data_IF_369553592148
#
_entry.id   IF_369553592148
#
_cell.length_a   1.000
_cell.length_b   1.000
_cell.length_c   1.000
_cell.angle_alpha   90.00
_cell.angle_beta   90.00
_cell.angle_gamma   90.00
#
_symmetry.space_group_name_H-M   'P 1'
#
loop_
_entity.id
_entity.type
_entity.pdbx_description
1 polymer ?
#
# COMPACT_ATOMS: atom_id res chain seq x y z
N UNK A 1 16.08 27.05 -25.41
CA UNK A 1 15.54 26.59 -26.64
C UNK A 1 14.36 26.33 -25.53
N UNK A 2 13.03 26.79 -25.64
CA UNK A 2 11.89 26.19 -24.36
C UNK A 2 11.43 24.99 -25.07
N UNK A 3 11.48 24.01 -23.88
CA UNK A 3 10.68 23.14 -23.51
C UNK A 3 9.58 22.83 -24.42
N UNK A 4 9.59 21.76 -25.48
CA UNK A 4 8.21 21.62 -25.87
C UNK A 4 7.43 20.91 -25.22
N UNK A 5 6.34 21.67 -24.86
CA UNK A 5 5.44 21.20 -23.87
C UNK A 5 4.92 19.28 -24.44
N UNK A 6 5.41 18.48 -23.05
CA UNK A 6 5.16 17.55 -23.69
C UNK A 6 3.32 17.05 -23.10
N UNK A 7 2.64 16.35 -24.83
CA UNK A 7 1.42 16.62 -24.64
C UNK A 7 1.08 15.36 -24.15
N UNK A 8 -0.25 14.87 -23.22
CA UNK A 8 -0.83 13.38 -23.11
C UNK A 8 -0.59 13.03 -23.67
N UNK A 9 -0.75 11.76 -22.92
CA UNK A 9 -0.76 10.66 -24.20
C UNK A 9 -1.29 9.13 -23.16
N UNK A 10 -2.34 8.15 -23.65
CA UNK A 10 -2.50 6.86 -22.72
C UNK A 10 -1.27 6.09 -22.60
N UNK A 11 -0.20 6.14 -23.83
CA UNK A 11 0.62 5.09 -24.18
C UNK A 11 1.75 5.29 -23.63
N UNK A 12 2.39 6.77 -23.38
CA UNK A 12 3.19 7.05 -22.74
C UNK A 12 3.43 7.49 -21.84
N UNK A 13 4.27 7.36 -20.64
CA UNK A 13 4.15 7.57 -19.46
C UNK A 13 4.20 8.95 -19.01
N UNK A 14 3.51 9.26 -18.20
CA UNK A 14 3.20 10.50 -18.28
C UNK A 14 3.98 11.26 -16.82
N UNK A 15 4.41 12.24 -16.73
CA UNK A 15 4.51 13.32 -15.36
C UNK A 15 3.70 13.68 -14.66
N UNK A 16 4.45 14.05 -13.40
CA UNK A 16 3.34 14.68 -12.23
C UNK A 16 3.58 16.36 -12.48
N UNK A 17 4.71 16.80 -13.55
CA UNK A 17 4.70 18.23 -13.81
C UNK A 17 3.55 18.42 -14.82
N UNK A 18 2.69 17.51 -15.47
CA UNK A 18 2.03 17.88 -16.55
C UNK A 18 0.45 17.78 -15.62
N UNK A 19 0.37 17.57 -14.54
CA UNK A 19 -0.84 17.54 -13.48
C UNK A 19 -1.78 18.79 -13.12
N UNK A 20 -2.32 19.40 -13.18
CA UNK A 20 -3.38 20.54 -13.03
C UNK A 20 -4.16 20.23 -11.23
N UNK A 21 -3.67 19.22 -10.99
CA UNK A 21 -4.40 18.71 -9.31
C UNK A 21 -2.78 19.54 -8.02
N UNK A 22 -3.57 20.10 -7.69
CA UNK A 22 -3.13 21.06 -6.00
C UNK A 22 -2.16 19.46 -5.13
N UNK A 23 -0.89 19.57 -5.16
CA UNK A 23 -0.45 18.83 -4.29
C UNK A 23 -0.76 19.57 -2.53
N UNK A 24 -1.28 18.90 -1.78
CA UNK A 24 -0.93 19.25 0.00
C UNK A 24 -0.55 18.04 0.95
N UNK A 25 0.54 18.48 0.76
CA UNK A 25 1.78 17.48 2.01
C UNK A 25 1.52 17.41 3.36
N UNK A 26 1.12 16.41 4.42
CA UNK A 26 1.00 16.22 5.50
C UNK A 26 2.27 15.78 5.88
N UNK A 27 3.31 16.79 6.64
CA UNK A 27 4.67 15.73 7.32
C UNK A 27 4.40 14.31 8.62
N UNK A 28 5.35 13.98 8.77
CA UNK A 28 5.27 12.87 9.75
C UNK A 28 4.56 13.48 11.18
N UNK A 29 5.02 14.50 11.72
CA UNK A 29 4.79 15.40 12.61
C UNK A 29 3.13 15.45 12.36
N UNK A 30 2.39 15.79 11.48
CA UNK A 30 0.95 16.24 11.15
C UNK A 30 0.25 14.51 11.22
N UNK A 31 0.99 13.64 11.00
CA UNK A 31 0.29 12.22 10.77
C UNK A 31 0.74 11.92 12.28
N UNK A 32 1.39 12.20 13.14
CA UNK A 32 1.65 11.89 14.74
C UNK A 32 0.51 12.36 15.58
N UNK A 33 0.36 13.72 15.05
CA UNK A 33 -0.74 14.70 15.99
C UNK A 33 -2.23 13.94 15.55
N UNK A 34 -2.18 13.45 14.27
CA UNK A 34 -3.92 12.64 13.82
C UNK A 34 -3.64 12.05 14.70
N UNK A 35 -2.38 10.82 15.08
CA UNK A 35 -2.94 10.00 15.97
C UNK A 35 -3.34 9.69 17.07
N UNK A 36 -1.93 11.15 17.56
CA UNK A 36 -2.70 11.72 19.15
C UNK A 36 -3.82 12.18 19.26
N UNK A 37 -4.22 12.49 18.58
CA UNK A 37 -6.01 13.10 18.30
C UNK A 37 -6.96 12.14 18.05
N UNK A 38 -6.62 10.78 17.56
CA UNK A 38 -7.56 9.70 16.90
C UNK A 38 -7.20 8.57 18.76
N UNK A 39 -6.20 8.62 19.57
CA UNK A 39 -6.08 8.28 20.57
C UNK A 39 -6.64 8.43 21.47
N UNK A 40 -6.95 9.96 22.00
CA UNK A 40 -7.73 11.28 22.44
C UNK A 40 -9.27 10.71 22.50
N UNK A 41 -9.69 10.73 21.17
CA UNK A 41 -11.32 10.74 21.16
C UNK A 41 -11.70 9.44 21.03
N UNK A 42 -10.82 8.06 21.23
CA UNK A 42 -11.41 6.55 22.05
C UNK A 42 -12.61 6.90 23.60
N UNK A 43 -12.05 8.26 24.54
CA UNK A 43 -13.11 8.11 25.36
C UNK A 43 -14.59 8.36 25.85
N UNK A 44 -15.07 8.26 24.24
CA UNK A 44 -16.45 8.75 23.86
C UNK A 44 -17.38 8.22 23.64
N UNK A 45 -16.63 6.29 23.39
CA UNK A 45 -17.87 5.21 22.71
C UNK A 45 -17.09 4.11 22.61
N UNK A 46 -17.59 2.90 21.82
CA UNK A 46 -17.03 1.70 21.89
C UNK A 46 -16.30 2.05 20.37
N UNK A 47 -14.84 1.97 20.48
CA UNK A 47 -14.25 2.04 19.24
C UNK A 47 -14.04 0.79 18.77
N UNK A 48 -14.43 0.25 17.21
CA UNK A 48 -14.31 -1.24 16.40
C UNK A 48 -13.33 -1.21 16.78
N UNK A 49 -12.18 -0.02 16.38
CA UNK A 49 -10.97 -0.92 15.97
C UNK A 49 -9.93 -0.83 17.28
N UNK A 50 -10.61 -0.31 18.76
CA UNK A 50 -9.84 -0.31 19.70
C UNK A 50 -10.29 -2.22 19.96
N UNK A 51 -11.87 -2.46 19.60
CA UNK A 51 -12.10 -4.08 20.29
C UNK A 51 -11.17 -4.90 19.21
N UNK A 52 -11.29 -5.11 17.61
CA UNK A 52 -10.35 -5.15 16.96
C UNK A 52 -9.16 -5.80 17.19
N UNK A 53 -8.55 -4.48 17.88
CA UNK A 53 -7.21 -5.38 18.30
C UNK A 53 -6.75 -5.42 19.60
N UNK A 54 -8.41 -5.65 20.77
CA UNK A 54 -8.03 -6.09 21.40
C UNK A 54 -8.22 -7.64 21.40
N UNK A 55 -9.43 -8.22 20.42
CA UNK A 55 -9.60 -9.52 19.58
C UNK A 55 -7.78 -10.14 18.88
N UNK A 56 -7.83 -9.66 18.64
CA UNK A 56 -5.76 -9.68 18.40
C UNK A 56 -4.69 -9.96 19.47
N UNK A 57 -4.92 -9.26 20.46
CA UNK A 57 -4.45 -8.98 21.82
C UNK A 57 -4.14 -10.47 22.63
N UNK A 58 -5.97 -11.26 22.10
CA UNK A 58 -6.62 -12.02 22.65
C UNK A 58 -6.50 -13.04 22.11
N UNK A 59 -5.71 -12.86 21.20
CA UNK A 59 -5.13 -14.58 20.02
C UNK A 59 -6.94 -14.78 19.68
N UNK A 60 -8.10 -13.85 19.74
CA UNK A 60 -9.12 -14.77 18.88
C UNK A 60 -9.33 -14.65 17.35
N UNK A 61 -8.38 -14.43 16.77
CA UNK A 61 -7.76 -14.92 15.22
C UNK A 61 -6.72 -16.00 15.34
N UNK A 62 -6.70 -16.93 14.11
CA UNK A 62 -5.81 -18.00 13.88
C UNK A 62 -4.69 -17.33 13.56
N UNK A 63 -3.64 -17.63 14.10
CA UNK A 63 -2.56 -17.47 14.11
C UNK A 63 -1.94 -18.13 12.41
N UNK A 64 -1.55 -17.23 11.63
CA UNK A 64 -0.91 -17.92 10.82
C UNK A 64 0.49 -17.52 9.93
N UNK A 65 1.04 -18.54 9.82
CA UNK A 65 2.95 -18.38 9.29
C UNK A 65 3.53 -17.30 8.34
N UNK A 66 2.24 -16.87 7.49
CA UNK A 66 2.65 -15.70 6.45
C UNK A 66 2.73 -14.27 7.33
N UNK A 67 1.66 -13.85 7.92
CA UNK A 67 1.37 -12.41 8.80
C UNK A 67 0.83 -12.62 10.02
N UNK A 68 1.11 -11.60 10.44
CA UNK A 68 0.81 -11.93 11.98
C UNK A 68 0.35 -10.13 12.20
N UNK A 69 -0.36 -10.14 13.24
CA UNK A 69 -0.02 -8.76 14.03
C UNK A 69 -0.16 -9.09 15.36
N UNK A 70 0.63 -8.41 16.52
CA UNK A 70 1.21 -9.07 17.82
C UNK A 70 0.88 -7.77 18.39
N UNK A 71 0.18 -7.56 19.49
CA UNK A 71 0.01 -6.37 20.52
C UNK A 71 0.11 -7.43 21.97
N UNK A 72 1.45 -7.63 22.76
CA UNK A 72 1.38 -9.28 23.82
C UNK A 72 1.94 -7.95 25.11
N UNK A 73 2.21 -6.74 24.84
CA UNK A 73 2.53 -5.60 26.13
C UNK A 73 2.28 -4.05 26.20
N UNK A 74 2.26 -3.74 27.18
CA UNK A 74 1.77 -2.45 27.39
C UNK A 74 0.35 -2.17 26.94
N UNK A 75 0.63 -0.63 26.78
CA UNK A 75 -1.00 0.02 26.60
C UNK A 75 -1.20 -0.35 25.06
N UNK A 76 -2.36 0.29 24.90
CA UNK A 76 -3.07 0.31 23.29
C UNK A 76 -2.73 1.67 22.43
N UNK A 77 -1.52 1.44 22.27
CA UNK A 77 -0.49 2.60 21.31
C UNK A 77 0.18 1.85 20.02
N UNK A 78 0.51 2.73 18.93
CA UNK A 78 0.94 2.02 17.50
C UNK A 78 2.55 1.59 17.91
N UNK A 79 3.20 2.02 19.03
CA UNK A 79 4.49 1.48 19.75
C UNK A 79 4.51 -0.02 20.04
N UNK A 80 3.41 -0.15 20.93
CA UNK A 80 3.20 -1.33 21.25
C UNK A 80 3.05 -2.72 20.21
N UNK A 81 2.04 -2.22 19.39
CA UNK A 81 1.64 -3.03 18.29
C UNK A 81 2.38 -3.52 17.40
N UNK A 82 2.96 -4.52 16.92
CA UNK A 82 3.61 -4.92 15.61
C UNK A 82 2.82 -5.70 14.23
N UNK A 83 3.52 -5.44 13.41
CA UNK A 83 3.15 -6.31 12.26
C UNK A 83 3.99 -6.76 11.44
N UNK A 84 3.68 -8.22 11.41
CA UNK A 84 4.81 -8.81 10.37
C UNK A 84 4.43 -8.10 8.57
N UNK A 85 5.71 -7.58 8.07
CA UNK A 85 5.44 -7.00 7.14
C UNK A 85 5.51 -7.80 6.01
N UNK A 86 5.04 -7.41 4.58
CA UNK A 86 4.40 -8.12 3.62
C UNK A 86 5.82 -8.42 2.57
N UNK A 87 6.27 -7.19 2.29
CA UNK A 87 7.44 -7.24 1.63
C UNK A 87 8.57 -8.15 2.38
N UNK A 88 8.96 -7.63 3.36
CA UNK A 88 10.45 -7.96 3.97
C UNK A 88 10.33 -9.22 4.98
N UNK A 89 9.13 -9.53 5.79
CA UNK A 89 8.49 -10.66 6.59
C UNK A 89 9.09 -10.12 8.08
N UNK A 90 10.02 -8.97 8.26
CA UNK A 90 9.95 -7.88 9.26
C UNK A 90 8.71 -7.84 10.33
N UNK A 91 8.84 -7.82 11.21
CA UNK A 91 8.19 -8.04 12.45
C UNK A 91 8.50 -6.02 13.15
N UNK A 92 7.52 -5.11 12.60
CA UNK A 92 7.71 -3.77 13.20
C UNK A 92 6.57 -3.09 13.89
N UNK A 93 6.89 -2.27 14.47
CA UNK A 93 5.58 -1.18 15.13
C UNK A 93 5.12 -0.80 14.34
N UNK A 94 4.19 0.10 14.49
CA UNK A 94 3.17 0.26 14.20
C UNK A 94 3.07 2.01 13.65
N UNK A 95 4.25 2.34 15.37
CA UNK A 95 4.43 4.07 15.17
C UNK A 95 5.40 4.54 14.02
N UNK A 96 5.52 4.07 12.98
CA UNK A 96 6.92 4.01 12.07
C UNK A 96 5.61 5.33 11.40
N UNK A 97 6.49 6.38 11.01
CA UNK A 97 5.62 7.43 10.71
C UNK A 97 5.86 7.61 8.86
N UNK A 98 4.72 8.29 8.72
CA UNK A 98 4.82 8.56 6.88
C UNK A 98 4.52 9.99 6.69
N UNK A 99 5.11 10.16 5.54
CA UNK A 99 4.46 11.69 4.56
C UNK A 99 2.88 11.54 3.46
N UNK A 100 2.24 12.07 4.09
CA UNK A 100 1.02 11.71 2.91
C UNK A 100 0.90 13.21 1.86
N UNK A 101 0.61 12.48 1.03
CA UNK A 101 0.43 12.85 -0.09
C UNK A 101 -0.76 13.39 -0.82
N UNK A 102 -1.65 14.25 -0.79
CA UNK A 102 -2.45 14.29 -1.14
C UNK A 102 -2.74 15.64 -2.60
N UNK A 103 -3.35 14.77 -3.31
CA UNK A 103 -3.78 15.39 -4.98
C UNK A 103 -5.12 15.57 -4.77
N UNK A 104 -5.52 17.02 -5.06
CA UNK A 104 -7.41 16.79 -5.12
C UNK A 104 -7.14 18.65 -6.11
N UNK A 105 -8.44 18.64 -6.63
CA UNK A 105 -8.81 19.64 -7.35
C UNK A 105 -8.67 20.74 -6.72
N UNK A 106 -8.44 21.60 -7.53
CA UNK A 106 -8.00 23.31 -6.90
C UNK A 106 -9.54 23.83 -5.86
N UNK A 107 -10.74 23.56 -6.46
CA UNK A 107 -11.81 23.64 -5.76
C UNK A 107 -11.67 23.85 -4.60
N UNK A 108 -11.43 22.76 -3.98
CA UNK A 108 -11.58 22.04 -2.49
C UNK A 108 -10.54 23.14 -1.68
N UNK A 109 -9.56 23.77 -2.39
CA UNK A 109 -8.59 24.55 -1.34
C UNK A 109 -9.22 25.95 -1.53
N UNK A 110 -10.22 26.59 -2.76
CA UNK A 110 -11.29 27.69 -2.88
C UNK A 110 -12.00 27.30 -1.56
N UNK A 111 -12.40 26.10 -1.51
CA UNK A 111 -13.42 25.62 0.09
C UNK A 111 -13.24 26.08 1.23
N UNK A 112 -11.64 26.14 1.37
CA UNK A 112 -10.82 25.84 2.51
C UNK A 112 -11.31 24.29 3.08
N UNK A 113 -11.96 23.74 2.68
CA UNK A 113 -11.60 22.35 2.86
C UNK A 113 -10.32 21.80 3.43
N UNK A 114 -9.89 21.60 4.79
CA UNK A 114 -8.69 21.39 5.49
C UNK A 114 -8.68 19.80 4.92
N UNK A 115 -7.35 19.43 4.60
CA UNK A 115 -7.26 17.89 3.99
C UNK A 115 -7.03 17.36 5.25
N UNK A 116 -6.86 17.81 6.73
CA UNK A 116 -6.50 16.77 7.70
C UNK A 116 -7.72 15.59 8.07
N UNK A 117 -8.62 16.62 8.65
CA UNK A 117 -10.39 15.47 8.04
C UNK A 117 -10.04 14.38 6.80
N UNK A 118 -9.59 13.94 6.19
CA UNK A 118 -9.15 13.31 4.71
C UNK A 118 -8.59 12.33 5.23
N UNK A 119 -7.40 12.18 5.80
CA UNK A 119 -6.55 11.99 6.66
C UNK A 119 -6.74 11.20 7.80
N UNK A 120 -7.29 11.49 8.21
CA UNK A 120 -7.92 11.37 9.64
C UNK A 120 -8.98 10.50 9.69
N UNK A 121 -10.25 10.52 8.77
CA UNK A 121 -10.97 9.70 8.54
C UNK A 121 -10.64 8.25 8.45
N UNK A 122 -9.22 7.82 7.09
CA UNK A 122 -9.03 6.98 6.76
C UNK A 122 -7.41 6.46 8.14
N UNK A 123 -7.65 7.19 8.44
CA UNK A 123 -5.96 6.93 9.84
C UNK A 123 -5.50 5.59 10.04
N UNK A 124 -6.95 4.65 11.00
CA UNK A 124 -6.43 3.60 11.22
C UNK A 124 -5.98 2.65 9.86
N UNK A 125 -7.01 2.54 8.85
CA UNK A 125 -6.25 1.66 7.63
C UNK A 125 -5.11 2.16 7.21
N UNK A 126 -4.74 3.32 6.94
CA UNK A 126 -3.40 3.99 6.57
C UNK A 126 -2.28 3.57 7.20
N UNK A 127 -2.51 3.57 9.13
CA UNK A 127 -1.09 2.69 9.59
C UNK A 127 -1.04 1.74 9.74
N UNK A 128 -1.83 0.71 9.28
CA UNK A 128 -1.77 -0.77 8.96
C UNK A 128 -1.35 -0.35 7.73
N UNK A 129 -1.76 -0.11 6.79
CA UNK A 129 -1.14 0.03 5.46
C UNK A 129 0.26 0.13 5.11
N UNK A 130 1.02 1.10 6.40
CA UNK A 130 2.07 1.58 6.21
C UNK A 130 3.15 0.70 7.21
N UNK A 131 2.49 0.17 8.59
CA UNK A 131 3.04 -0.92 9.29
C UNK A 131 3.42 -2.44 8.30
N UNK A 132 2.34 -2.95 7.58
CA UNK A 132 2.27 -3.77 6.72
C UNK A 132 3.38 -3.66 5.87
N UNK A 133 4.43 -2.69 5.77
CA UNK A 133 4.97 -2.41 4.03
C UNK A 133 6.25 -1.60 5.04
N UNK A 134 7.39 -2.78 4.63
CA UNK A 134 8.82 -2.13 5.27
C UNK A 134 9.86 -1.12 4.29
N UNK A 135 9.63 -1.38 3.48
CA UNK A 135 10.34 -0.74 1.95
C UNK A 135 9.54 0.04 1.21
N UNK A 136 9.64 1.48 1.26
CA UNK A 136 8.82 2.31 0.09
C UNK A 136 7.36 2.42 0.27
N UNK A 137 7.07 2.93 1.73
CA UNK A 137 5.52 2.91 2.17
C UNK A 137 6.03 4.47 3.00
N UNK A 138 6.97 5.20 2.86
CA UNK A 138 7.10 6.56 3.36
C UNK A 138 6.67 7.50 3.35
N UNK A 139 6.16 7.22 2.18
CA UNK A 139 5.23 8.02 1.08
C UNK A 139 3.73 7.53 0.79
N UNK A 140 2.56 7.71 1.48
CA UNK A 140 1.83 7.38 0.45
C UNK A 140 0.76 8.55 0.10
N UNK A 141 0.47 8.21 -1.26
CA UNK A 141 -0.28 9.12 -2.27
C UNK A 141 -1.38 8.69 -2.05
N UNK A 142 -2.14 9.83 -2.00
CA UNK A 142 -3.75 9.92 -2.46
C UNK A 142 -4.40 10.93 -3.39
N UNK A 143 -5.36 10.21 -4.19
CA UNK A 143 -6.02 11.37 -5.13
C UNK A 143 -7.10 11.50 -4.79
N UNK A 144 -7.80 12.53 -4.39
CA UNK A 144 -8.78 12.82 -3.98
C UNK A 144 -9.69 13.36 -5.05
N UNK A 145 -11.51 12.52 -5.06
CA UNK A 145 -12.23 12.58 -6.12
C UNK A 145 -13.64 12.79 -5.45
N UNK A 146 -14.43 13.34 -6.58
CA UNK A 146 -15.88 13.42 -5.85
C UNK A 146 -17.01 11.91 -6.77
N UNK A 147 -15.94 10.89 -7.61
CA UNK A 147 -16.69 9.83 -7.67
C UNK A 147 -17.69 8.91 -7.08
N UNK A 148 -18.58 8.86 -7.85
CA UNK A 148 -20.01 7.71 -7.08
C UNK A 148 -19.56 6.50 -7.31
N UNK A 149 -19.86 5.49 -6.34
CA UNK A 149 -19.47 3.76 -6.01
C UNK A 149 -19.42 3.03 -7.79
N UNK A 150 -20.45 3.28 -8.84
CA UNK A 150 -20.02 3.07 -10.40
C UNK A 150 -18.68 3.75 -11.12
N UNK A 151 -18.62 4.67 -10.88
CA UNK A 151 -17.62 5.70 -11.94
C UNK A 151 -16.23 5.25 -10.60
N UNK A 152 -16.24 4.64 -9.83
CA UNK A 152 -15.04 4.45 -9.05
C UNK A 152 -14.53 3.27 -9.69
N UNK A 153 -15.77 1.97 -9.55
CA UNK A 153 -15.19 0.79 -10.39
C UNK A 153 -15.21 0.58 -11.75
N UNK A 154 -15.69 1.51 -12.31
CA UNK A 154 -14.76 1.91 -13.64
C UNK A 154 -13.59 2.25 -13.76
N UNK A 155 -13.51 3.35 -12.86
CA UNK A 155 -11.82 4.49 -13.50
C UNK A 155 -10.86 2.90 -12.79
N UNK A 156 -11.60 2.14 -11.55
CA UNK A 156 -10.26 1.05 -11.37
C UNK A 156 -10.33 0.21 -12.10
N UNK A 157 -11.45 -0.66 -12.58
CA UNK A 157 -11.26 -1.36 -13.75
C UNK A 157 -10.31 -0.79 -15.02
N UNK A 158 -10.72 0.31 -15.74
CA UNK A 158 -9.68 1.26 -16.69
C UNK A 158 -8.27 0.82 -15.85
N UNK A 159 -7.77 1.09 -14.57
CA UNK A 159 -6.76 1.36 -14.31
C UNK A 159 -5.81 -0.15 -14.05
N UNK A 160 -6.26 -1.32 -14.05
CA UNK A 160 -6.21 -2.36 -14.17
C UNK A 160 -5.73 -2.56 -15.72
N UNK A 161 -6.64 -2.46 -16.41
CA UNK A 161 -6.45 -2.61 -17.90
C UNK A 161 -5.23 -2.11 -18.60
N UNK A 162 -5.33 -0.40 -18.52
CA UNK A 162 -4.26 0.45 -18.78
C UNK A 162 -2.77 -0.04 -18.30
N UNK A 163 -2.93 -0.26 -16.97
CA UNK A 163 -1.50 -0.70 -16.39
C UNK A 163 -1.02 -2.38 -16.75
N UNK A 164 -2.06 -2.68 -16.62
CA UNK A 164 -1.47 -4.37 -17.38
C UNK A 164 -1.28 -4.21 -18.84
N UNK A 165 -1.85 -3.50 -19.42
CA UNK A 165 -1.42 -3.57 -20.92
C UNK A 165 -0.32 -2.51 -21.45
N UNK A 166 -0.08 -1.41 -20.98
CA UNK A 166 1.31 -0.29 -21.34
C UNK A 166 2.30 -0.48 -19.95
N UNK A 167 2.02 -0.97 -19.19
CA UNK A 167 2.98 -0.54 -18.49
C UNK A 167 4.28 -1.77 -18.55
N UNK A 168 5.18 -0.64 -18.99
CA UNK A 168 6.79 -1.68 -19.25
C UNK A 168 6.59 -2.48 -20.58
N UNK A 169 5.75 -2.55 -21.28
CA UNK A 169 5.64 -3.23 -22.03
C UNK A 169 4.83 -2.58 -23.41
N UNK A 170 5.12 -2.56 -25.07
CA UNK A 170 4.12 -2.42 -25.96
C UNK A 170 2.95 -3.09 -26.41
N UNK A 171 1.95 -1.96 -26.32
CA UNK A 171 0.74 -2.32 -26.29
C UNK A 171 0.35 -3.26 -27.52
N UNK A 172 -0.39 -4.15 -27.69
CA UNK A 172 -0.96 -4.55 -28.55
C UNK A 172 -2.39 -3.49 -29.45
N UNK A 173 -2.24 -3.69 -30.99
CA UNK A 173 -3.22 -2.38 -31.47
C UNK A 173 -4.68 -2.83 -30.78
N UNK A 174 -5.16 -4.10 -30.85
CA UNK A 174 -6.49 -4.17 -30.59
C UNK A 174 -6.98 -3.75 -29.05
N UNK A 175 -5.60 -3.80 -28.17
CA UNK A 175 -5.78 -3.46 -26.76
C UNK A 175 -5.63 -2.10 -26.67
N UNK A 176 -5.17 -0.94 -27.59
CA UNK A 176 -5.13 0.17 -27.67
C UNK A 176 -6.21 1.09 -28.16
N UNK A 177 -7.16 0.28 -28.96
CA UNK A 177 -8.49 0.59 -29.35
C UNK A 177 -9.53 0.58 -28.19
N UNK A 178 -8.99 -0.88 -27.13
CA UNK A 178 -10.09 -0.57 -26.26
C UNK A 178 -9.79 0.22 -24.99
N UNK A 179 -8.60 0.46 -24.89
CA UNK A 179 -8.11 1.65 -23.73
C UNK A 179 -8.44 2.70 -24.08
N UNK A 180 -8.62 3.50 -25.57
CA UNK A 180 -9.33 4.20 -25.98
C UNK A 180 -10.54 4.55 -25.79
N UNK A 181 -11.23 3.97 -26.34
CA UNK A 181 -12.85 3.64 -26.03
C UNK A 181 -12.78 3.74 -24.75
N UNK A 182 -12.68 2.97 -23.74
CA UNK A 182 -12.69 3.25 -22.25
C UNK A 182 -12.87 4.66 -21.59
N UNK A 183 -11.59 4.99 -22.04
CA UNK A 183 -11.16 6.14 -21.24
C UNK A 183 -12.41 7.08 -21.65
N UNK A 184 -12.18 7.52 -23.34
CA UNK A 184 -13.33 8.19 -23.73
C UNK A 184 -14.90 8.01 -23.18
N UNK A 185 -14.92 6.66 -23.18
CA UNK A 185 -16.16 6.36 -22.14
C UNK A 185 -16.37 6.82 -21.09
N UNK A 186 -15.47 6.95 -20.25
CA UNK A 186 -15.12 6.92 -19.34
C UNK A 186 -14.96 8.52 -18.70
N UNK A 187 -14.44 9.36 -19.65
CA UNK A 187 -14.05 10.71 -20.05
C UNK A 187 -15.27 11.99 -20.01
N UNK A 188 -16.12 11.21 -21.31
CA UNK A 188 -17.63 11.75 -21.28
C UNK A 188 -18.55 11.55 -20.40
N UNK A 189 -18.34 10.49 -19.33
CA UNK A 189 -19.63 10.58 -18.31
C UNK A 189 -19.30 10.96 -17.86
N UNK A 190 -17.79 11.38 -16.62
CA UNK A 190 -17.62 12.14 -15.82
C UNK A 190 -17.86 13.19 -16.21
N UNK A 191 -17.59 13.78 -17.11
CA UNK A 191 -17.57 15.39 -17.77
C UNK A 191 -19.08 15.79 -17.69
N UNK A 192 -20.32 14.52 -18.60
CA UNK A 192 -21.69 14.73 -18.28
C UNK A 192 -21.68 15.19 -16.90
N UNK A 193 -21.41 14.85 -16.14
CA UNK A 193 -21.62 14.57 -14.75
C UNK A 193 -21.20 15.58 -13.73
N UNK A 194 -20.10 16.86 -14.79
CA UNK A 194 -19.45 17.50 -13.92
C UNK A 194 -18.59 16.90 -13.08
N UNK A 195 -17.73 15.75 -12.78
CA UNK A 195 -16.96 15.05 -11.96
C UNK A 195 -15.41 16.08 -11.59
N UNK A 196 -15.04 16.56 -10.26
CA UNK A 196 -13.73 17.01 -10.45
C UNK A 196 -13.11 16.17 -9.21
N UNK A 197 -11.77 15.81 -10.00
CA UNK A 197 -11.23 16.06 -10.95
C UNK A 197 -11.67 15.61 -12.27
N UNK A 198 -11.79 16.07 -13.32
CA UNK A 198 -11.97 15.19 -14.90
C UNK A 198 -10.87 14.44 -15.22
N UNK A 199 -11.72 13.34 -15.73
CA UNK A 199 -11.19 11.64 -15.59
C UNK A 199 -9.53 11.88 -16.19
N UNK A 200 -8.89 12.93 -17.46
CA UNK A 200 -7.90 12.61 -18.01
C UNK A 200 -6.91 13.18 -16.71
N UNK A 201 -7.38 14.09 -16.12
CA UNK A 201 -6.55 14.89 -14.95
C UNK A 201 -6.20 13.15 -14.00
N UNK A 202 -7.38 12.53 -13.56
CA UNK A 202 -6.62 11.66 -12.82
C UNK A 202 -6.36 10.40 -13.03
N UNK A 203 -6.67 10.24 -14.40
CA UNK A 203 -5.38 9.17 -15.34
C UNK A 203 -3.61 9.63 -15.29
N UNK A 204 -4.05 10.83 -15.81
CA UNK A 204 -2.42 11.82 -15.96
C UNK A 204 -1.88 11.06 -14.29
N UNK A 205 -2.15 11.81 -13.25
CA UNK A 205 -1.85 11.71 -11.71
C UNK A 205 -1.82 10.59 -11.59
N UNK A 206 -1.85 9.90 -11.58
CA UNK A 206 -2.55 8.12 -11.13
C UNK A 206 -1.19 7.51 -11.71
N UNK A 207 -1.16 7.63 -13.44
CA UNK A 207 -0.22 6.73 -13.98
C UNK A 207 1.49 7.45 -13.40
N UNK A 208 1.04 8.97 -13.91
CA UNK A 208 2.40 9.49 -13.25
C UNK A 208 3.22 9.32 -11.94
N UNK A 209 2.38 8.71 -10.77
CA UNK A 209 2.60 8.49 -9.55
C UNK A 209 3.26 6.75 -10.03
N UNK A 210 2.74 5.89 -10.20
CA UNK A 210 3.45 4.97 -10.52
C UNK A 210 4.83 4.62 -11.16
N UNK A 211 4.70 5.86 -12.18
CA UNK A 211 6.44 6.17 -13.05
C UNK A 211 7.33 6.37 -12.08
N UNK A 212 7.02 7.52 -11.62
CA UNK A 212 7.50 8.53 -11.19
C UNK A 212 8.18 8.00 -9.63
N UNK A 213 6.92 7.72 -8.40
CA UNK A 213 7.14 7.35 -7.29
C UNK A 213 7.31 5.87 -6.62
N UNK A 214 6.46 5.09 -7.82
CA UNK A 214 6.54 3.52 -7.50
C UNK A 214 6.07 3.01 -6.46
N UNK A 215 4.77 3.89 -5.90
CA UNK A 215 4.10 3.55 -4.57
C UNK A 215 4.20 1.88 -4.31
N UNK A 216 3.66 1.23 -3.46
CA UNK A 216 3.32 0.27 -3.06
C UNK A 216 1.93 -0.49 -3.48
N UNK A 217 1.12 1.20 -3.29
CA UNK A 217 -0.23 0.91 -3.69
C UNK A 217 -0.49 2.54 -3.49
N UNK A 218 -1.69 2.82 -4.23
CA UNK A 218 -2.30 4.12 -4.16
C UNK A 218 -3.77 4.30 -3.60
N UNK A 219 -4.38 5.68 -3.49
CA UNK A 219 -5.56 5.53 -2.50
C UNK A 219 -5.93 6.59 -3.66
N UNK A 220 -7.37 6.18 -4.29
CA UNK A 220 -8.45 7.36 -4.93
C UNK A 220 -9.51 7.27 -3.96
N UNK A 221 -9.55 8.36 -3.53
CA UNK A 221 -10.55 9.02 -2.33
C UNK A 221 -11.31 9.67 -2.69
N UNK A 222 -13.14 9.01 -2.30
CA UNK A 222 -14.02 10.42 -2.71
C UNK A 222 -14.70 10.40 -1.48
N UNK A 223 -15.18 11.62 -1.39
CA UNK A 223 -15.61 12.48 -0.48
C UNK A 223 -16.88 12.62 -0.51
N UNK A 224 -17.14 11.86 -1.56
CA UNK A 224 -19.20 12.13 -1.26
C UNK A 224 -19.63 10.52 -0.70
N UNK A 225 -20.48 10.76 0.49
CA UNK A 225 -20.94 10.26 1.45
C UNK A 225 -21.72 8.46 1.16
N UNK A 226 -22.27 9.09 -0.33
CA UNK A 226 -22.68 7.37 -1.07
C UNK A 226 -21.97 6.55 -1.73
N UNK A 227 -20.38 7.01 -1.77
CA UNK A 227 -18.98 6.08 -2.47
C UNK A 227 -18.58 5.54 -1.72
N UNK A 228 -17.44 4.94 -1.84
CA UNK A 228 -16.04 4.58 -1.49
C UNK A 228 -14.95 5.15 -1.56
N UNK A 229 -14.00 4.35 -1.23
CA UNK A 229 -12.81 5.03 -1.35
C UNK A 229 -11.97 3.50 -1.72
N UNK A 230 -10.94 3.31 -2.71
CA UNK A 230 -10.56 2.20 -3.56
C UNK A 230 -9.06 2.59 -3.25
N UNK A 231 -8.32 1.48 -2.55
CA UNK A 231 -6.62 0.95 -1.93
C UNK A 231 -6.48 0.75 -3.41
N UNK A 232 -5.47 0.95 -4.23
CA UNK A 232 -5.29 0.14 -5.79
C UNK A 232 -3.65 -0.37 -5.25
N UNK A 233 -3.85 -1.88 -5.16
CA UNK A 233 -1.92 -2.45 -4.89
C UNK A 233 -1.17 -2.33 -6.42
N UNK A 234 -0.02 -2.00 -6.40
CA UNK A 234 0.97 -2.06 -7.58
C UNK A 234 1.15 -3.46 -7.89
N UNK A 235 1.15 -4.49 -6.82
CA UNK A 235 1.48 -5.59 -6.92
C UNK A 235 0.66 -6.55 -6.10
N UNK A 236 0.35 -8.02 -6.37
CA UNK A 236 -0.09 -9.22 -5.35
C UNK A 236 0.44 -9.56 -4.20
N UNK A 237 1.93 -8.86 -4.09
CA UNK A 237 2.44 -9.71 -2.63
C UNK A 237 2.34 -8.46 -1.66
N UNK A 238 1.99 -7.44 -1.93
CA UNK A 238 1.84 -6.22 -1.67
C UNK A 238 0.47 -6.24 -0.91
N UNK A 239 -0.41 -7.01 -0.88
CA UNK A 239 -1.35 -7.18 -0.31
C UNK A 239 -1.49 -8.04 0.75
N UNK A 240 -2.56 -7.76 1.52
CA UNK A 240 -2.77 -8.21 2.85
C UNK A 240 -2.98 -9.46 2.85
N UNK A 241 -2.76 -10.40 3.99
CA UNK A 241 -3.43 -11.61 3.68
C UNK A 241 -4.79 -11.82 4.73
N UNK A 242 -5.47 -12.42 3.84
CA UNK A 242 -7.07 -12.12 3.97
C UNK A 242 -7.96 -12.79 5.49
N UNK A 243 -7.17 -14.04 5.88
CA UNK A 243 -7.30 -14.26 7.47
C UNK A 243 -6.70 -13.10 8.55
N UNK A 244 -6.25 -12.49 7.84
CA UNK A 244 -6.05 -11.38 9.36
C UNK A 244 -6.38 -10.17 9.53
N UNK A 245 -7.77 -9.94 7.95
CA UNK A 245 -8.46 -8.32 8.12
C UNK A 245 -9.69 -8.84 7.87
N UNK A 246 -10.70 -10.33 7.71
CA UNK A 246 -11.27 -10.77 7.54
C UNK A 246 -12.65 -9.88 8.16
N UNK A 247 -12.50 -9.83 9.42
CA UNK A 247 -13.51 -9.06 10.38
C UNK A 247 -12.88 -8.10 11.09
N UNK A 248 -11.91 -7.13 9.99
CA UNK A 248 -11.45 -5.97 10.25
C UNK A 248 -12.59 -4.99 10.33
N UNK A 249 -12.84 -4.49 11.11
CA UNK A 249 -14.16 -3.35 11.41
C UNK A 249 -14.27 -2.28 9.90
N UNK A 250 -15.19 -2.00 9.84
CA UNK A 250 -15.93 -1.75 8.35
C UNK A 250 -16.78 -0.87 9.06
N UNK A 251 -16.64 0.86 8.87
CA UNK A 251 -17.87 1.65 9.17
C UNK A 251 -17.42 2.81 8.70
N UNK A 252 -18.50 3.79 8.12
CA UNK A 252 -18.38 5.01 7.98
C UNK A 252 -19.03 5.53 9.43
N UNK A 253 -18.59 7.11 9.61
CA UNK A 253 -18.94 7.47 11.23
C UNK A 253 -20.45 8.47 11.05
N UNK A 254 -21.05 8.27 9.43
CA UNK A 254 -22.57 8.30 9.69
C UNK A 254 -22.92 7.57 10.55
N UNK A 255 -24.09 8.03 11.45
CA UNK A 255 -25.14 7.23 12.23
C UNK A 255 -26.59 6.79 11.38
N UNK A 256 -26.72 7.16 9.99
CA UNK A 256 -27.29 6.62 9.27
C UNK A 256 -26.95 5.52 8.79
N UNK A 257 -25.57 5.05 9.01
CA UNK A 257 -25.18 4.00 7.69
C UNK A 257 -25.30 2.47 8.05
N UNK A 258 -25.72 1.76 6.86
CA UNK A 258 -25.98 0.60 7.54
C UNK A 258 -24.75 -0.48 7.48
N UNK A 259 -24.70 -1.80 7.32
CA UNK A 259 -23.63 -2.48 7.89
C UNK A 259 -22.49 -2.60 6.63
N UNK A 260 -23.14 -2.01 5.48
CA UNK A 260 -22.34 -1.98 4.40
C UNK A 260 -21.72 -1.14 3.76
N UNK A 261 -21.75 -0.26 4.78
CA UNK A 261 -21.00 1.32 3.92
C UNK A 261 -19.28 1.22 4.81
N UNK A 262 -18.76 0.75 3.66
CA UNK A 262 -16.89 0.79 3.73
C UNK A 262 -17.08 2.41 3.40
N UNK A 263 -16.22 3.21 3.98
CA UNK A 263 -15.56 3.96 3.54
C UNK A 263 -14.05 4.60 2.63
N UNK A 264 -13.40 3.09 3.17
CA UNK A 264 -12.40 2.97 2.75
C UNK A 264 -12.41 1.57 2.45
N UNK A 265 -12.39 0.89 1.13
CA UNK A 265 -12.31 -0.55 1.01
C UNK A 265 -11.03 -1.31 1.18
N UNK A 266 -10.70 -1.78 2.29
CA UNK A 266 -9.51 -2.29 2.87
C UNK A 266 -10.09 -4.12 2.17
N UNK A 267 -9.17 -4.20 2.04
CA UNK A 267 -8.76 -6.10 1.39
C UNK A 267 -9.08 -7.35 1.92
N UNK A 268 -10.15 -7.00 2.72
CA UNK A 268 -10.56 -8.17 3.82
C UNK A 268 -10.53 -9.64 3.61
N UNK A 269 -10.90 -9.90 1.93
CA UNK A 269 -10.87 -11.07 1.65
C UNK A 269 -9.43 -11.24 0.29
N UNK A 270 -8.72 -10.86 0.84
CA UNK A 270 -7.18 -11.21 0.87
C UNK A 270 -6.90 -10.67 -0.86
N UNK A 271 -5.95 -11.25 -1.78
CA UNK A 271 -5.93 -10.62 -2.59
C UNK A 271 -6.47 -11.04 -3.96
N UNK A 272 -7.75 -11.66 -3.88
CA UNK A 272 -8.56 -12.33 -5.16
C UNK A 272 -9.74 -11.15 -4.58
N UNK A 273 -10.10 -10.43 -3.81
CA UNK A 273 -10.95 -9.33 -3.82
C UNK A 273 -10.20 -7.70 -3.86
N UNK A 274 -8.94 -7.86 -3.98
CA UNK A 274 -7.96 -6.95 -3.40
C UNK A 274 -8.31 -6.32 -5.68
N UNK A 275 -7.82 -4.87 -5.16
CA UNK A 275 -7.64 -4.17 -6.65
C UNK A 275 -6.35 -3.89 -6.54
N UNK A 276 -5.75 -5.05 -8.12
CA UNK A 276 -4.19 -4.99 -7.76
C UNK A 276 -3.86 -4.80 -9.43
N UNK A 277 -3.03 -3.98 -9.53
CA UNK A 277 -2.93 -3.80 -11.04
C UNK A 277 -2.13 -5.01 -12.07
N UNK A 278 -1.07 -5.54 -10.98
CA UNK A 278 -0.42 -6.54 -12.21
C UNK A 278 0.73 -5.76 -12.57
N UNK A 279 1.27 -4.60 -11.76
CA UNK A 279 2.53 -4.39 -12.86
C UNK A 279 3.43 -4.94 -12.57
N UNK A 280 3.80 -6.12 -13.77
CA UNK A 280 4.99 -6.79 -13.99
C UNK A 280 6.71 -5.54 -13.75
N UNK A 281 7.10 -6.00 -13.07
CA UNK A 281 8.06 -5.50 -12.21
C UNK A 281 9.45 -6.10 -12.81
N UNK A 282 10.21 -5.19 -13.28
CA UNK A 282 11.64 -6.13 -14.00
C UNK A 282 12.41 -5.62 -15.13
N UNK A 283 13.50 -6.28 -15.57
CA UNK A 283 14.09 -5.39 -16.45
C UNK A 283 14.52 -3.90 -16.31
N UNK A 284 14.40 -2.83 -17.28
CA UNK A 284 14.52 -1.32 -17.28
C UNK A 284 13.82 -0.99 -15.90
N UNK A 285 12.71 -1.38 -15.67
CA UNK A 285 11.86 -1.06 -14.32
C UNK A 285 11.91 -1.33 -13.17
N UNK A 286 13.27 -1.73 -12.84
CA UNK A 286 13.58 -2.52 -11.60
C UNK A 286 13.51 -3.65 -11.05
N UNK A 287 13.70 -4.37 -10.29
CA UNK A 287 13.39 -5.70 -9.91
C UNK A 287 12.86 -6.30 -9.40
N UNK A 288 12.57 -7.40 -9.82
CA UNK A 288 11.19 -8.50 -9.93
C UNK A 288 10.59 -8.03 -8.44
N UNK A 289 9.43 -8.01 -7.85
CA UNK A 289 8.57 -8.17 -6.75
C UNK A 289 8.47 -9.32 -6.06
N UNK A 290 9.42 -9.85 -5.00
CA UNK A 290 8.91 -11.30 -4.09
C UNK A 290 9.17 -10.75 -3.09
N UNK A 291 8.21 -11.62 -2.47
CA UNK A 291 8.27 -12.28 -0.94
C UNK A 291 9.67 -12.05 -0.62
N UNK A 292 10.48 -11.95 0.69
CA UNK A 292 11.74 -11.89 1.35
C UNK A 292 11.62 -12.37 2.54
N UNK A 293 12.18 -12.73 3.47
CA UNK A 293 12.85 -13.37 4.85
C UNK A 293 13.81 -12.10 5.08
N UNK A 294 13.37 -11.26 6.15
CA UNK A 294 15.03 -10.47 5.80
C UNK A 294 15.21 -10.42 7.69
N UNK A 295 16.55 -10.12 8.12
CA UNK A 295 17.25 -10.06 9.37
C UNK A 295 16.13 -8.90 10.11
N UNK A 296 15.27 -8.96 11.07
CA UNK A 296 14.35 -8.35 11.81
C UNK A 296 15.32 -6.96 12.28
N UNK A 297 16.19 -6.86 12.17
CA UNK A 297 17.01 -5.78 12.62
C UNK A 297 17.15 -4.54 11.12
N UNK A 298 16.01 -3.71 11.67
CA UNK A 298 15.53 -2.53 10.36
C UNK A 298 17.07 -2.29 9.43
N UNK A 299 18.20 -1.72 9.65
CA UNK A 299 19.18 -1.47 9.30
C UNK A 299 20.23 -2.61 8.90
N UNK A 300 19.61 -4.07 8.67
CA UNK A 300 20.21 -5.16 7.86
C UNK A 300 19.48 -5.70 6.16
N UNK A 301 20.35 -5.73 5.88
CA UNK A 301 20.17 -6.45 4.69
C UNK A 301 20.06 -7.70 4.03
N UNK A 302 20.39 -8.40 5.35
CA UNK A 302 20.34 -9.92 4.64
C UNK A 302 18.94 -10.49 4.42
N UNK A 303 18.61 -11.11 3.54
CA UNK A 303 17.93 -11.61 2.84
C UNK A 303 18.34 -13.59 3.31
N UNK A 304 17.15 -14.38 3.30
CA UNK A 304 17.40 -15.74 3.80
C UNK A 304 16.82 -16.53 2.73
N UNK A 305 16.34 -16.16 2.13
CA UNK A 305 15.45 -16.72 0.67
C UNK A 305 16.22 -16.72 -0.65
N UNK A 306 17.28 -16.16 -0.46
CA UNK A 306 18.31 -15.93 -1.47
C UNK A 306 18.11 -17.22 -2.40
N UNK A 307 18.29 -18.33 -2.08
CA UNK A 307 18.55 -19.64 -2.65
C UNK A 307 17.31 -20.13 -2.83
N UNK A 308 16.31 -21.31 -3.70
CA UNK A 308 15.86 -22.19 -3.41
C UNK A 308 14.19 -22.85 -4.43
N UNK A 309 14.07 -21.19 -5.43
CA UNK A 309 13.48 -22.34 -5.83
C UNK A 309 13.60 -21.85 -7.29
N UNK A 310 14.77 -22.54 -8.21
CA UNK A 310 14.56 -22.72 -9.18
C UNK A 310 13.52 -23.45 -10.07
N UNK A 311 12.21 -23.00 -10.40
CA UNK A 311 11.04 -23.17 -10.77
C UNK A 311 11.43 -23.81 -12.08
N UNK A 312 11.37 -25.26 -12.47
CA UNK A 312 11.73 -25.58 -13.46
C UNK A 312 11.27 -25.14 -14.81
N UNK A 313 11.76 -24.70 -16.28
CA UNK A 313 11.25 -24.38 -17.44
C UNK A 313 13.13 -24.67 -18.40
N UNK A 314 12.73 -25.93 -19.06
CA UNK A 314 13.19 -26.57 -20.14
C UNK A 314 13.53 -25.24 -21.09
N UNK A 315 14.58 -25.61 -21.77
CA UNK A 315 15.23 -25.10 -22.96
C UNK A 315 15.24 -23.84 -23.66
N UNK A 316 16.12 -22.88 -23.84
CA UNK A 316 16.58 -22.26 -24.85
C UNK A 316 17.89 -21.72 -24.60
N UNK A 317 19.16 -22.10 -25.44
CA UNK A 317 20.17 -22.15 -25.75
C UNK A 317 20.20 -20.73 -26.69
N UNK A 318 21.31 -19.36 -26.29
CA UNK A 318 22.24 -19.42 -26.95
C UNK A 318 22.99 -18.01 -26.20
N UNK A 319 24.53 -18.13 -26.38
CA UNK A 319 25.80 -17.77 -25.78
C UNK A 319 25.93 -16.07 -25.44
N UNK A 320 26.83 -15.64 -24.65
CA UNK A 320 27.15 -14.48 -24.59
C UNK A 320 27.42 -14.11 -23.28
N UNK A 321 29.16 -14.95 -22.92
CA UNK A 321 30.12 -14.44 -21.79
C UNK A 321 30.18 -13.04 -21.76
N UNK A 322 29.92 -12.60 -19.54
CA UNK A 322 30.74 -11.31 -20.03
C UNK A 322 30.84 -12.24 -18.22
N UNK A 323 31.95 -11.98 -17.94
CA UNK A 323 32.54 -12.31 -16.45
C UNK A 323 32.02 -11.75 -14.76
N UNK A 324 31.07 -12.17 -14.17
CA UNK A 324 30.57 -11.57 -13.29
C UNK A 324 31.66 -12.96 -11.81
N UNK A 325 32.66 -12.84 -11.26
CA UNK A 325 33.33 -13.32 -10.29
C UNK A 325 32.36 -13.93 -8.88
N UNK A 326 31.68 -15.03 -9.07
CA UNK A 326 31.01 -16.13 -8.13
C UNK A 326 31.82 -16.11 -6.87
N UNK A 327 31.70 -14.93 -5.94
CA UNK A 327 31.75 -14.99 -4.49
C UNK A 327 30.76 -16.08 -4.20
N UNK A 328 31.32 -17.11 -4.20
CA UNK A 328 30.31 -18.28 -3.49
C UNK A 328 29.79 -17.48 -1.90
N UNK A 329 28.39 -16.55 -1.65
CA UNK A 329 28.04 -16.00 -0.76
C UNK A 329 27.86 -17.63 0.55
N UNK A 330 28.26 -18.05 1.25
CA UNK A 330 28.30 -18.48 2.18
C UNK A 330 27.13 -18.59 2.75
N UNK A 331 25.84 -19.40 2.70
CA UNK A 331 24.14 -19.46 3.01
C UNK A 331 24.49 -19.56 4.59
N UNK A 332 23.94 -18.06 5.00
CA UNK A 332 23.38 -17.09 5.88
C UNK A 332 22.35 -18.06 6.76
N UNK A 333 22.94 -18.74 7.59
CA UNK A 333 21.80 -19.62 8.51
C UNK A 333 21.13 -18.65 9.29
N UNK A 334 19.57 -18.13 9.24
CA UNK A 334 19.17 -17.40 10.36
C UNK A 334 18.68 -17.96 11.47
N UNK A 335 19.15 -17.36 12.87
CA UNK A 335 18.28 -17.55 13.87
C UNK A 335 17.51 -17.17 14.18
N UNK A 336 16.08 -17.97 14.59
CA UNK A 336 14.93 -17.59 15.17
C UNK A 336 14.96 -16.72 16.76
N UNK A 337 14.19 -16.25 17.02
CA UNK A 337 14.48 -15.65 18.25
C UNK A 337 14.28 -17.15 19.31
N UNK A 338 14.53 -17.68 20.15
CA UNK A 338 14.54 -18.95 21.21
C UNK A 338 13.01 -18.62 21.73
N UNK A 339 12.77 -17.75 22.55
CA UNK A 339 11.46 -17.54 23.11
C UNK A 339 10.55 -17.21 22.22
N UNK A 340 10.21 -16.48 21.37
CA UNK A 340 8.93 -16.11 21.13
C UNK A 340 8.96 -16.54 19.35
N UNK A 341 10.20 -17.00 19.14
CA UNK A 341 9.89 -17.82 17.61
C UNK A 341 9.13 -16.73 16.36
N UNK A 342 9.07 -15.46 16.82
CA UNK A 342 8.46 -14.87 15.74
C UNK A 342 9.33 -14.06 14.78
N UNK A 343 10.59 -13.36 14.98
CA UNK A 343 12.02 -13.36 14.28
C UNK A 343 13.29 -14.17 14.12
N UNK A 344 13.40 -13.31 13.24
CA UNK A 344 14.89 -14.59 12.13
C UNK A 344 15.71 -12.88 12.58
N UNK A 345 17.54 -13.44 12.71
CA UNK A 345 18.13 -12.45 12.53
C UNK A 345 19.46 -13.43 12.24
N UNK A 346 20.12 -12.11 11.24
CA UNK A 346 21.40 -13.25 10.83
C UNK A 346 22.43 -13.82 11.78
N UNK A 347 22.47 -12.73 12.96
CA UNK A 347 23.58 -13.23 14.14
C UNK A 347 22.94 -12.26 15.38
N UNK A 348 23.56 -12.78 16.43
CA UNK A 348 23.55 -12.75 17.79
C UNK A 348 23.69 -11.14 18.25
N UNK A 349 24.49 -10.35 17.59
CA UNK A 349 24.47 -9.07 17.33
C UNK A 349 23.15 -8.26 16.69
N UNK A 350 22.97 -8.50 15.78
CA UNK A 350 21.69 -7.99 15.11
C UNK A 350 20.55 -7.63 16.57
N UNK A 351 20.26 -8.91 16.64
CA UNK A 351 19.53 -9.40 17.79
C UNK A 351 19.37 -8.22 18.91
N UNK A 352 21.08 -7.97 19.21
CA UNK A 352 20.98 -7.39 20.37
C UNK A 352 20.77 -5.70 19.94
N UNK A 353 20.75 -5.76 18.95
CA UNK A 353 20.43 -3.94 18.38
C UNK A 353 19.30 -4.38 18.52
N UNK A 354 18.65 -4.87 18.15
CA UNK A 354 16.88 -5.07 17.64
C UNK A 354 16.39 -5.05 19.24
N UNK A 355 16.79 -5.53 20.28
CA UNK A 355 16.68 -5.60 21.88
C UNK A 355 15.75 -4.99 21.66
N UNK A 356 15.49 -3.64 22.04
CA UNK A 356 14.45 -2.57 22.56
C UNK A 356 13.35 -2.43 21.97
N UNK A 357 13.50 -2.94 20.86
CA UNK A 357 12.30 -3.41 20.18
C UNK A 357 11.82 -4.28 19.91
N UNK A 358 12.14 -5.27 19.76
CA UNK A 358 12.10 -6.31 19.97
C UNK A 358 11.52 -7.01 21.75
N UNK A 359 11.90 -6.78 22.43
CA UNK A 359 11.34 -7.48 23.93
C UNK A 359 9.88 -6.54 24.28
N UNK A 360 9.79 -5.68 23.70
CA UNK A 360 8.22 -4.94 23.64
C UNK A 360 6.80 -6.17 22.83
N UNK A 361 7.13 -6.83 22.00
CA UNK A 361 6.65 -8.21 21.82
C UNK A 361 6.92 -9.39 21.98
N UNK A 362 8.09 -9.52 22.51
CA UNK A 362 8.69 -10.85 22.85
C UNK A 362 7.89 -11.62 24.00
N UNK A 363 7.48 -12.82 23.96
CA UNK A 363 6.90 -13.58 24.77
C UNK A 363 7.20 -14.97 24.64
N UNK A 364 6.97 -15.58 25.49
CA UNK A 364 7.24 -17.07 25.38
C UNK A 364 6.50 -17.53 24.40
N UNK A 365 6.66 -18.12 23.30
CA UNK A 365 6.25 -18.99 22.36
C UNK A 365 5.13 -20.19 23.03
N UNK A 366 4.00 -20.67 22.47
CA UNK A 366 2.76 -21.53 23.13
C UNK A 366 3.93 -22.53 22.16
#
# INVERSE_FOLDING_TARGET
>A
MPRRSRHYSLFSPPSLSMSELVKTTLSHDSTDLLIDKWLENRGYGHDPYHEWFRDVRERKHAAHDTQSIVWNKGDFVPENIFCRTVDTGRLIPLDRTWTTHLYHHRSMQERKLPMMPVVFTMLPELMLLRGMHDAGCDDIYIIVTDLKRQEMDDVTDFFKLVCQHTFGRTCKPSMERQIQYDHMRISHTLARQRRTPCFPQIDLTFRALLYEKRPRFLILFSHQTTSYSQIIFTHRDYVPAQDLFYDYPTGCPNPCCTDDCEMIRFPRRGPEAAQVLDIKRGGRFGKRVRRRQMCNWIDCDVCFDADGQAIGSDSGSTEGSESSVDSARARIVSQTCSKCRLVKYCSLDHQRKDWEEHRRVCVKGL
#
